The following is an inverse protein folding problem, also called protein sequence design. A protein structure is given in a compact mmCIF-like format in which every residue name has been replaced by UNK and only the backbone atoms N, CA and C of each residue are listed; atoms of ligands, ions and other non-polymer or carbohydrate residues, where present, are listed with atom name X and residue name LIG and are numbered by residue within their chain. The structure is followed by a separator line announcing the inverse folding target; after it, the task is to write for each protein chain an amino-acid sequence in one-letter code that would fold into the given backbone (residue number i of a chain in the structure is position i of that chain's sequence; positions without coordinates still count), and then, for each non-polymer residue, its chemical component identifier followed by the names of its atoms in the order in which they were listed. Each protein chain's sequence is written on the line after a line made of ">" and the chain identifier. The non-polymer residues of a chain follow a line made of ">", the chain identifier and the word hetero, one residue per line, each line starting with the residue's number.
data_IF_843234606859
#
_entry.id   IF_843234606859
#
_cell.length_a   1.000
_cell.length_b   1.000
_cell.length_c   1.000
_cell.angle_alpha   90.00
_cell.angle_beta   90.00
_cell.angle_gamma   90.00
#
_symmetry.space_group_name_H-M   'P 1'
#
loop_
_entity.id
_entity.type
_entity.pdbx_description
1 polymer ?
#
# COMPACT_ATOMS: atom_id res chain seq x y z
N UNK A 1 -2.92 -9.97 22.38
CA UNK A 1 -3.60 -8.63 21.85
C UNK A 1 -3.68 -7.77 22.81
N UNK A 2 -3.21 -6.42 22.39
CA UNK A 2 -3.96 -5.23 22.99
C UNK A 2 -5.18 -5.13 22.93
N UNK A 3 -6.19 -4.88 23.89
CA UNK A 3 -7.65 -4.85 23.71
C UNK A 3 -8.03 -3.73 22.95
N UNK A 4 -7.25 -2.58 23.17
CA UNK A 4 -7.26 -1.13 22.17
C UNK A 4 -5.72 -0.64 21.90
N UNK A 5 -5.85 -0.07 20.12
CA UNK A 5 -4.69 0.14 19.80
C UNK A 5 -4.80 1.63 19.14
N UNK A 6 -4.16 2.73 19.93
CA UNK A 6 -4.41 4.13 18.88
C UNK A 6 -4.02 4.43 17.86
N UNK A 7 -4.06 4.88 16.70
CA UNK A 7 -3.82 4.69 15.29
C UNK A 7 -3.87 6.44 14.68
N UNK A 8 -2.67 6.87 13.95
CA UNK A 8 -3.34 8.38 13.28
C UNK A 8 -3.09 7.77 11.88
N UNK A 9 -4.05 8.39 10.90
CA UNK A 9 -3.77 8.56 9.54
C UNK A 9 -3.24 10.08 9.03
N UNK A 10 -2.05 10.17 8.58
CA UNK A 10 -1.71 11.42 8.28
C UNK A 10 -1.95 12.47 6.67
N UNK A 11 -2.41 13.38 7.04
CA UNK A 11 -3.00 14.44 6.24
C UNK A 11 -2.00 15.84 5.68
N UNK A 12 -0.70 15.53 5.37
CA UNK A 12 0.42 16.10 5.69
C UNK A 12 0.90 16.69 3.86
N UNK A 13 1.61 17.67 4.06
CA UNK A 13 2.33 18.29 3.08
C UNK A 13 3.49 17.26 2.39
N UNK A 14 3.90 17.17 1.40
CA UNK A 14 5.26 16.52 1.30
C UNK A 14 6.35 18.15 1.03
N UNK A 15 7.60 17.98 1.10
CA UNK A 15 8.43 18.96 0.26
C UNK A 15 8.64 18.86 -0.96
N UNK A 16 7.89 18.91 -1.89
CA UNK A 16 8.59 18.90 -3.19
C UNK A 16 9.64 19.25 -3.36
N UNK A 17 10.27 18.28 -4.46
CA UNK A 17 12.06 18.19 -4.87
C UNK A 17 12.32 18.12 -3.59
N UNK A 18 12.43 17.55 -2.57
CA UNK A 18 13.69 17.37 -1.62
C UNK A 18 13.28 15.83 -0.97
N UNK A 19 14.01 15.12 -0.64
CA UNK A 19 13.96 13.85 0.12
C UNK A 19 14.37 14.25 1.42
N UNK A 20 15.44 15.34 1.60
CA UNK A 20 15.41 15.67 2.59
C UNK A 20 14.66 16.35 3.21
N UNK A 21 13.93 17.17 2.91
CA UNK A 21 12.56 17.86 3.66
C UNK A 21 11.40 16.96 3.96
N UNK A 22 11.14 16.34 3.18
CA UNK A 22 9.92 15.19 3.53
C UNK A 22 10.07 14.03 4.31
N UNK A 23 11.48 13.83 4.72
CA UNK A 23 12.02 13.06 5.53
C UNK A 23 11.64 13.68 6.72
N UNK A 24 11.99 15.06 6.87
CA UNK A 24 12.23 16.05 8.12
C UNK A 24 10.66 15.92 8.23
N UNK A 25 9.73 16.18 7.59
CA UNK A 25 8.12 16.28 7.52
C UNK A 25 7.53 14.16 8.36
N UNK A 26 8.01 13.66 7.69
CA UNK A 26 8.07 12.55 8.54
C UNK A 26 8.18 12.30 9.81
N UNK A 27 9.36 12.57 10.48
CA UNK A 27 9.76 12.41 11.51
C UNK A 27 9.33 13.42 12.43
N UNK A 28 8.70 14.95 12.06
CA UNK A 28 8.07 15.57 12.57
C UNK A 28 6.60 14.69 13.32
N UNK A 29 5.97 14.79 12.06
CA UNK A 29 4.72 14.47 11.76
C UNK A 29 4.53 12.79 13.07
N UNK A 30 5.89 11.96 13.10
CA UNK A 30 5.80 10.53 14.29
C UNK A 30 6.02 11.32 15.52
N UNK A 31 6.83 12.51 15.50
CA UNK A 31 6.80 13.11 16.97
C UNK A 31 5.54 13.72 17.55
N UNK A 32 4.56 14.31 16.85
CA UNK A 32 3.42 14.83 17.00
C UNK A 32 2.47 13.46 17.76
N UNK A 33 2.38 12.43 16.55
CA UNK A 33 1.71 11.05 17.26
C UNK A 33 2.00 10.71 18.45
N UNK A 34 3.33 10.38 18.46
CA UNK A 34 3.83 9.86 19.82
C UNK A 34 3.81 10.57 21.13
N UNK A 35 3.55 11.99 20.80
CA UNK A 35 3.23 13.08 21.66
C UNK A 35 1.80 12.24 21.92
N UNK A 36 0.72 12.10 20.98
CA UNK A 36 -0.48 12.10 21.64
C UNK A 36 -0.84 10.65 21.60
N UNK A 37 0.11 9.90 21.64
CA UNK A 37 -0.04 8.80 22.33
C UNK A 37 -0.21 7.53 21.27
N UNK A 38 -0.20 7.76 20.18
CA UNK A 38 -0.10 6.89 19.31
C UNK A 38 1.04 5.95 19.00
N UNK A 39 0.36 4.51 18.70
CA UNK A 39 1.14 3.22 18.27
C UNK A 39 1.06 2.50 16.77
N UNK A 40 0.36 3.45 16.16
CA UNK A 40 0.63 3.01 14.13
C UNK A 40 0.60 4.33 13.61
N UNK A 41 1.07 4.94 13.16
CA UNK A 41 0.88 6.24 11.96
C UNK A 41 0.90 5.48 10.48
N UNK A 42 -0.01 5.74 9.57
CA UNK A 42 -0.02 5.94 8.01
C UNK A 42 0.21 7.15 7.46
N UNK A 43 1.29 6.60 6.68
CA UNK A 43 1.96 8.01 6.15
C UNK A 43 0.82 7.95 4.37
N UNK A 44 1.03 8.89 3.50
CA UNK A 44 0.14 9.23 2.05
C UNK A 44 1.05 7.61 1.23
N UNK A 45 0.38 7.96 0.10
CA UNK A 45 0.90 6.79 -0.93
C UNK A 45 2.42 7.94 -1.65
N UNK A 46 3.41 7.23 -1.65
CA UNK A 46 4.95 7.92 -2.17
C UNK A 46 5.14 8.81 -1.56
N UNK A 47 5.39 9.09 -0.40
CA UNK A 47 4.92 10.46 0.05
C UNK A 47 6.59 11.16 0.24
N UNK A 48 7.38 9.66 0.21
CA UNK A 48 9.47 9.86 0.29
C UNK A 48 9.42 10.07 -1.24
N UNK A 49 10.21 10.76 -1.91
CA UNK A 49 10.01 12.30 -1.32
C UNK A 49 8.79 12.68 -1.95
N UNK A 50 7.93 12.59 -2.72
CA UNK A 50 6.80 13.07 -2.95
C UNK A 50 6.05 12.38 -4.04
N UNK A 51 4.48 12.62 -4.39
CA UNK A 51 3.70 11.98 -5.63
C UNK A 51 4.36 12.51 -6.38
N UNK A 52 4.17 11.60 -7.86
CA UNK A 52 4.47 12.00 -8.97
C UNK A 52 3.50 13.17 -9.79
N UNK A 53 3.28 13.85 -9.46
CA UNK A 53 2.27 14.95 -9.84
C UNK A 53 2.13 15.04 -11.41
N UNK A 54 3.84 15.41 -11.93
CA UNK A 54 4.06 15.58 -13.28
C UNK A 54 3.41 14.84 -14.32
N UNK A 55 3.24 13.36 -14.23
CA UNK A 55 3.10 12.41 -14.23
C UNK A 55 1.68 12.56 -14.56
N UNK A 56 0.72 13.37 -14.05
CA UNK A 56 -0.57 13.74 -14.84
C UNK A 56 -0.81 14.59 -15.11
N UNK A 57 0.18 15.11 -15.40
CA UNK A 57 -0.08 17.22 -15.88
C UNK A 57 0.78 17.23 -17.17
N UNK A 58 1.83 16.91 -17.12
CA UNK A 58 3.16 17.22 -18.14
C UNK A 58 2.98 15.84 -19.27
N UNK A 59 2.86 16.32 -20.66
CA UNK A 59 2.99 15.44 -21.64
C UNK A 59 4.10 14.34 -21.48
N UNK A 60 3.63 12.48 -21.76
CA UNK A 60 5.18 11.86 -22.13
C UNK A 60 6.23 12.41 -22.47
N UNK A 61 6.50 13.18 -23.87
CA UNK A 61 7.27 13.54 -24.10
C UNK A 61 8.07 14.37 -23.70
N UNK A 62 7.54 15.08 -22.04
CA UNK A 62 8.28 16.60 -21.56
C UNK A 62 8.64 15.89 -20.47
N UNK A 63 7.79 14.59 -19.56
CA UNK A 63 8.14 14.21 -18.64
C UNK A 63 10.44 13.94 -18.01
N UNK A 64 10.77 13.51 -19.21
CA UNK A 64 12.05 13.54 -18.79
C UNK A 64 12.52 14.10 -17.37
N UNK A 65 12.65 15.79 -17.51
CA UNK A 65 13.53 16.03 -16.83
C UNK A 65 12.99 15.85 -15.26
N UNK A 66 11.12 15.73 -15.07
CA UNK A 66 10.85 16.00 -13.72
C UNK A 66 10.90 14.45 -13.24
N UNK A 67 11.01 13.30 -14.01
CA UNK A 67 11.70 11.82 -13.79
C UNK A 67 12.95 11.89 -13.16
N UNK A 68 13.78 12.26 -13.71
CA UNK A 68 15.34 12.70 -13.37
C UNK A 68 15.40 13.19 -12.00
N UNK A 69 14.53 14.72 -11.83
CA UNK A 69 14.42 14.80 -10.88
C UNK A 69 13.80 14.00 -9.33
N UNK A 70 12.66 12.94 -9.83
CA UNK A 70 12.22 12.45 -8.54
C UNK A 70 13.15 11.29 -8.44
N UNK A 71 13.57 10.46 -9.61
CA UNK A 71 14.97 9.34 -9.36
C UNK A 71 16.24 9.69 -8.50
N UNK A 72 16.65 11.31 -8.41
CA UNK A 72 17.75 11.87 -8.08
C UNK A 72 17.57 11.76 -6.61
N UNK A 73 15.66 12.03 -6.01
CA UNK A 73 15.20 12.43 -4.92
C UNK A 73 14.88 10.81 -4.18
N UNK A 74 14.64 9.86 -4.94
CA UNK A 74 13.84 8.71 -4.44
C UNK A 74 14.53 7.44 -3.68
N UNK A 75 13.69 6.96 -2.27
CA UNK A 75 14.25 5.79 -1.82
C UNK A 75 15.12 4.79 -2.02
N UNK A 76 16.45 4.48 -1.55
CA UNK A 76 16.85 2.81 -1.99
C UNK A 76 16.68 2.78 -0.42
N UNK A 77 16.46 1.29 -0.58
CA UNK A 77 15.94 0.21 0.81
C UNK A 77 16.69 -1.12 0.37
N UNK A 78 17.86 -0.84 1.41
CA UNK A 78 18.29 0.09 2.28
C UNK A 78 18.94 0.98 2.20
N UNK A 79 18.43 2.28 2.50
CA UNK A 79 19.37 3.91 2.81
C UNK A 79 19.21 4.75 3.57
N UNK A 80 20.16 5.58 3.50
CA UNK A 80 20.12 6.96 4.91
C UNK A 80 18.82 7.21 5.12
N UNK A 81 17.47 7.56 4.12
CA UNK A 81 16.63 8.24 4.54
C UNK A 81 15.80 7.19 4.89
N UNK A 82 15.64 5.84 4.80
CA UNK A 82 15.08 4.88 5.70
C UNK A 82 15.51 4.23 6.56
N UNK A 83 17.04 4.71 6.91
CA UNK A 83 17.77 4.52 8.36
C UNK A 83 17.30 5.48 9.45
N UNK A 84 16.71 6.99 9.07
CA UNK A 84 16.68 7.73 10.06
C UNK A 84 15.00 7.73 10.66
N UNK A 85 14.21 7.39 9.62
CA UNK A 85 12.83 6.80 10.05
C UNK A 85 13.04 5.81 10.83
N UNK A 86 13.85 4.50 10.65
CA UNK A 86 13.81 3.46 11.57
C UNK A 86 14.56 3.59 12.86
N UNK A 87 15.28 5.11 12.67
CA UNK A 87 15.83 5.30 14.57
C UNK A 87 14.81 5.86 14.97
N UNK A 88 13.87 6.83 14.04
CA UNK A 88 13.14 7.54 14.90
C UNK A 88 11.86 6.50 15.64
N UNK A 89 11.33 5.66 14.73
CA UNK A 89 10.72 4.93 14.91
C UNK A 89 10.76 4.14 16.36
N UNK A 90 12.04 3.52 16.58
CA UNK A 90 12.74 3.14 17.81
C UNK A 90 12.70 4.06 18.76
N UNK A 91 12.66 5.15 18.76
CA UNK A 91 13.14 6.05 19.52
C UNK A 91 11.86 6.55 20.32
N UNK A 92 10.79 6.59 19.48
CA UNK A 92 9.55 6.96 19.96
C UNK A 92 8.68 5.70 20.25
N UNK A 93 8.98 4.16 19.42
CA UNK A 93 8.20 3.31 20.00
C UNK A 93 7.07 3.17 19.23
N UNK A 94 7.00 3.57 17.66
CA UNK A 94 6.06 3.50 16.70
C UNK A 94 6.21 3.00 15.53
N UNK A 95 5.17 2.46 15.53
CA UNK A 95 4.71 1.75 14.30
C UNK A 95 4.65 2.42 13.44
N UNK A 96 4.86 2.26 11.92
CA UNK A 96 5.16 3.31 10.86
C UNK A 96 4.35 2.79 9.44
N UNK A 97 3.52 2.84 8.93
CA UNK A 97 3.30 2.57 7.35
C UNK A 97 3.54 3.65 6.50
N UNK A 98 4.67 3.46 5.69
CA UNK A 98 5.40 4.50 5.02
C UNK A 98 4.74 4.30 3.32
N UNK A 99 4.96 5.28 2.71
CA UNK A 99 4.69 5.43 0.87
C UNK A 99 6.38 5.62 0.68
N UNK A 100 6.64 4.85 -0.56
CA UNK A 100 7.69 5.92 -0.90
C UNK A 100 8.04 5.61 -2.01
N UNK A 101 8.55 6.22 -3.07
CA UNK A 101 9.25 6.02 -4.69
C UNK A 101 10.80 5.15 -4.35
N UNK A 102 10.80 4.00 -4.28
CA UNK A 102 11.29 3.05 -4.62
C UNK A 102 12.43 3.01 -5.83
N UNK A 103 14.02 3.73 -5.50
CA UNK A 103 14.70 3.44 -6.57
C UNK A 103 15.60 1.77 -6.33
N UNK A 104 15.83 1.19 -7.48
CA UNK A 104 16.23 -0.39 -7.65
C UNK A 104 16.87 -0.19 -8.88
N UNK A 105 18.08 -0.25 -9.05
CA UNK A 105 18.51 -0.35 -10.17
C UNK A 105 18.53 1.36 -11.09
N UNK A 106 18.14 1.35 -12.00
CA UNK A 106 17.29 2.34 -13.18
C UNK A 106 15.75 2.07 -12.89
N UNK A 107 15.10 1.50 -12.10
CA UNK A 107 13.75 1.71 -12.66
C UNK A 107 12.98 2.66 -11.04
N UNK A 108 12.10 2.79 -11.02
CA UNK A 108 11.32 3.42 -9.83
C UNK A 108 10.48 2.65 -9.73
N UNK A 109 9.91 2.33 -8.44
CA UNK A 109 8.61 1.76 -8.03
C UNK A 109 7.85 2.55 -6.82
N UNK A 110 6.26 2.59 -6.91
CA UNK A 110 5.76 2.94 -5.75
C UNK A 110 5.58 1.56 -4.70
N UNK A 111 5.86 1.59 -3.16
CA UNK A 111 6.84 1.09 -2.37
C UNK A 111 6.09 1.21 -1.39
N UNK A 112 5.51 -0.04 -0.31
CA UNK A 112 4.89 0.44 0.71
C UNK A 112 5.84 -0.61 2.05
N UNK A 113 6.19 0.49 2.56
CA UNK A 113 7.26 -0.05 4.12
C UNK A 113 6.28 0.31 5.53
N UNK A 114 6.60 -1.54 6.26
CA UNK A 114 5.68 -1.04 7.21
C UNK A 114 7.34 -1.49 8.08
N UNK A 115 7.08 -0.42 8.87
CA UNK A 115 8.25 -0.64 10.33
C UNK A 115 7.88 -0.63 11.70
N UNK A 116 7.96 -1.61 12.48
CA UNK A 116 8.06 -2.01 14.02
C UNK A 116 8.44 -0.90 14.90
N UNK A 117 7.65 -0.84 16.07
CA UNK A 117 8.41 -0.41 17.27
C UNK A 117 10.06 0.22 17.65
N UNK A 118 10.36 -1.46 17.05
CA UNK A 118 11.53 -1.76 17.25
C UNK A 118 12.64 -0.76 16.11
N UNK A 119 11.62 -0.32 15.03
CA UNK A 119 12.16 0.07 14.26
C UNK A 119 13.13 -0.94 12.86
N UNK A 120 12.67 -1.96 13.20
CA UNK A 120 12.71 -3.15 12.23
C UNK A 120 11.82 -3.19 10.88
N UNK A 121 12.53 -3.27 9.80
CA UNK A 121 11.39 -2.85 8.49
C UNK A 121 10.94 -4.34 8.43
N UNK A 122 9.95 -4.95 8.76
CA UNK A 122 8.77 -5.76 8.72
C UNK A 122 7.82 -6.44 7.38
N UNK A 123 7.91 -5.47 6.46
CA UNK A 123 7.59 -5.20 5.49
C UNK A 123 8.07 -4.28 4.32
N UNK A 124 8.43 -5.06 3.18
CA UNK A 124 8.58 -3.95 2.16
C UNK A 124 7.33 -4.60 1.23
N UNK A 125 6.97 -3.92 0.22
CA UNK A 125 5.71 -4.22 -0.70
C UNK A 125 6.13 -3.03 -1.84
N UNK A 126 5.98 -3.55 -3.45
CA UNK A 126 5.91 -3.02 -4.41
C UNK A 126 4.40 -2.62 -5.03
N UNK A 127 3.65 -1.77 -4.97
CA UNK A 127 2.25 -1.75 -5.90
C UNK A 127 2.07 -2.47 -7.34
N UNK A 128 1.43 -3.33 -7.15
CA UNK A 128 1.05 -4.63 -7.97
C UNK A 128 1.14 -3.96 -9.44
N UNK A 129 0.39 -3.33 -9.71
CA UNK A 129 0.02 -2.55 -11.02
C UNK A 129 0.06 -0.94 -10.80
N UNK A 130 1.12 0.06 -11.14
CA UNK A 130 0.67 1.56 -11.34
C UNK A 130 -0.32 1.63 -12.22
N UNK A 131 -1.54 2.33 -11.72
CA UNK A 131 -2.47 3.10 -12.35
C UNK A 131 -2.67 4.50 -13.28
N UNK A 132 -2.91 4.15 -14.99
CA UNK A 132 -2.88 4.99 -15.46
C UNK A 132 -1.37 5.54 -15.92
N UNK A 133 -1.28 7.36 -15.79
CA UNK A 133 -0.51 7.72 -15.99
C UNK A 133 1.12 7.41 -15.03
N UNK A 134 0.24 6.65 -13.71
CA UNK A 134 2.01 6.18 -12.98
C UNK A 134 2.57 4.89 -13.41
N UNK A 135 1.96 4.85 -15.23
CA UNK A 135 3.12 3.65 -15.74
C UNK A 135 4.05 4.10 -16.61
N UNK A 136 4.12 4.86 -16.07
CA UNK A 136 4.80 6.31 -17.04
C UNK A 136 6.07 6.33 -16.38
N UNK A 137 5.73 6.10 -14.68
CA UNK A 137 7.04 6.29 -13.30
C UNK A 137 7.29 5.07 -13.70
N UNK A 138 6.87 3.72 -12.70
CA UNK A 138 6.60 2.96 -12.04
C UNK A 138 6.68 1.74 -12.77
N UNK A 139 7.62 0.70 -12.63
CA UNK A 139 7.55 -0.73 -12.82
C UNK A 139 6.33 -1.36 -11.79
N UNK A 140 5.92 -2.32 -12.25
CA UNK A 140 4.92 -3.06 -11.35
C UNK A 140 5.36 -3.85 -9.90
N UNK A 141 4.70 -4.68 -9.27
CA UNK A 141 5.19 -5.00 -7.76
C UNK A 141 4.85 -6.59 -8.46
N UNK A 142 5.24 -7.42 -7.44
CA UNK A 142 4.97 -9.21 -7.61
C UNK A 142 4.03 -9.62 -6.37
N UNK A 143 3.55 -10.57 -6.32
CA UNK A 143 2.22 -11.20 -5.20
C UNK A 143 3.16 -11.31 -3.96
N UNK A 144 4.33 -11.19 -3.79
CA UNK A 144 5.52 -11.66 -2.58
C UNK A 144 5.00 -10.57 -1.72
N UNK A 145 4.49 -9.30 -1.99
CA UNK A 145 4.35 -8.15 -0.85
C UNK A 145 3.22 -8.38 -0.10
N UNK A 146 2.19 -9.25 -0.98
CA UNK A 146 0.47 -9.27 -0.66
C UNK A 146 0.16 -9.94 0.50
N UNK A 147 0.92 -9.05 1.72
CA UNK A 147 1.00 -9.97 3.15
C UNK A 147 0.52 -9.15 4.01
N UNK A 148 -0.43 -10.01 5.58
CA UNK A 148 -0.57 -9.27 6.63
C UNK A 148 0.33 -9.58 7.34
N UNK A 149 0.90 -8.97 7.89
CA UNK A 149 1.85 -8.63 8.63
C UNK A 149 1.44 -8.92 10.26
N UNK A 150 1.50 -10.28 11.12
CA UNK A 150 1.54 -10.04 12.51
C UNK A 150 2.45 -9.22 13.57
N UNK A 151 1.64 -8.27 14.12
CA UNK A 151 2.41 -7.20 14.98
C UNK A 151 2.36 -7.67 16.60
N UNK A 152 2.91 -6.41 16.82
CA UNK A 152 2.10 -6.50 18.76
C UNK A 152 0.67 -5.71 19.15
N UNK A 153 0.23 -4.50 17.74
CA UNK A 153 -0.72 -4.19 17.52
C UNK A 153 -1.44 -4.94 17.14
N UNK A 154 -1.85 -5.87 16.48
CA UNK A 154 -2.53 -7.01 15.50
C UNK A 154 -1.94 -7.48 13.98
N UNK A 155 -2.99 -7.80 13.05
CA UNK A 155 -2.66 -8.27 11.97
C UNK A 155 -2.84 -7.07 11.02
N UNK A 156 -1.35 -6.45 10.71
CA UNK A 156 -1.97 -5.35 9.09
C UNK A 156 -1.73 -5.62 8.31
N UNK A 157 -2.46 -5.10 7.23
CA UNK A 157 -2.29 -5.34 5.59
C UNK A 157 -2.07 -4.00 5.34
N UNK A 158 -1.66 -4.17 3.99
CA UNK A 158 -1.74 -2.62 3.26
C UNK A 158 -2.04 -2.67 1.68
N UNK A 159 -2.86 -1.84 1.03
CA UNK A 159 -2.76 -1.82 -0.20
C UNK A 159 -2.37 0.03 -0.74
N UNK A 160 -2.01 0.08 -1.84
CA UNK A 160 -1.98 1.60 -2.26
C UNK A 160 -3.17 2.03 -3.47
N UNK A 161 -3.41 2.81 -3.36
CA UNK A 161 -4.77 3.79 -4.50
C UNK A 161 -6.33 2.79 -4.75
N UNK A 162 -5.66 2.93 -6.08
CA UNK A 162 -6.77 1.92 -6.63
C UNK A 162 -6.40 0.47 -6.75
N UNK A 163 -5.41 0.07 -6.31
CA UNK A 163 -4.90 -1.48 -6.22
C UNK A 163 -6.28 -1.70 -4.97
N UNK A 164 -7.22 -0.83 -4.27
CA UNK A 164 -8.28 -1.11 -3.52
C UNK A 164 -9.87 -1.85 -4.80
N UNK A 165 -9.23 -1.36 -5.89
CA UNK A 165 -10.68 -1.33 -6.90
C UNK A 165 -10.31 -3.06 -7.53
N UNK A 166 -8.98 -3.68 -7.66
CA UNK A 166 -8.84 -5.08 -7.46
C UNK A 166 -9.57 -6.21 -6.56
N UNK A 167 -10.88 -6.63 -6.59
CA UNK A 167 -11.19 -7.72 -5.31
C UNK A 167 -9.97 -8.73 -5.29
N UNK A 168 -9.82 -9.24 -5.75
CA UNK A 168 -8.75 -10.47 -5.72
C UNK A 168 -7.85 -9.59 -4.67
N UNK A 169 -6.90 -8.82 -4.91
CA UNK A 169 -6.24 -8.23 -4.23
C UNK A 169 -6.91 -8.07 -2.52
N UNK A 170 -7.56 -7.31 -2.64
CA UNK A 170 -8.59 -6.80 -1.13
C UNK A 170 -8.56 -8.30 -0.36
N UNK A 171 -9.11 -9.51 -1.09
CA UNK A 171 -9.19 -10.69 -0.62
C UNK A 171 -8.40 -11.41 -0.15
N UNK A 172 -7.38 -11.41 -1.02
CA UNK A 172 -5.85 -11.86 -0.98
C UNK A 172 -5.31 -11.28 0.88
N UNK A 173 -5.96 -10.00 1.32
CA UNK A 173 -5.65 -10.03 2.64
C UNK A 173 -6.43 -10.22 3.89
N UNK A 174 -7.92 -10.04 3.02
CA UNK A 174 -8.96 -10.84 4.04
C UNK A 174 -8.65 -12.24 4.82
N UNK A 175 -8.60 -13.08 3.55
CA UNK A 175 -8.41 -14.18 3.40
C UNK A 175 -7.14 -14.69 4.59
N UNK A 176 -5.80 -13.33 5.14
CA UNK A 176 -5.22 -13.93 5.75
C UNK A 176 -5.36 -13.43 7.19
N UNK A 177 -6.66 -12.94 6.77
CA UNK A 177 -7.16 -12.16 8.67
C UNK A 177 -6.53 -11.21 8.99
N UNK A 178 -6.31 -9.94 8.10
CA UNK A 178 -6.28 -8.52 8.52
C UNK A 178 -6.90 -8.01 9.41
N UNK A 179 -6.51 -7.04 10.27
CA UNK A 179 -7.93 -6.77 11.65
C UNK A 179 -7.17 -4.80 11.24
N UNK A 180 -6.23 -4.72 10.69
CA UNK A 180 -5.82 -3.35 10.85
C UNK A 180 -5.56 -3.13 9.56
N UNK A 181 -6.38 -2.93 8.31
CA UNK A 181 -5.72 -2.34 7.18
C UNK A 181 -5.31 -0.74 6.60
N UNK A 182 -4.13 -0.57 6.15
CA UNK A 182 -3.31 0.87 5.93
C UNK A 182 -3.85 1.11 4.35
N UNK A 183 -4.30 2.13 4.32
CA UNK A 183 -4.85 2.42 3.08
C UNK A 183 -4.05 3.78 2.81
N UNK A 184 -3.09 4.19 1.39
CA UNK A 184 -2.21 5.15 0.89
C UNK A 184 -2.97 5.35 -0.22
N UNK A 185 -3.52 6.58 -0.46
CA UNK A 185 -3.56 7.34 -1.61
C UNK A 185 -2.80 8.55 -1.46
N UNK A 186 -2.78 8.82 -2.73
CA UNK A 186 -1.78 10.53 -3.47
C UNK A 186 -2.49 11.56 -2.61
N UNK A 187 -4.04 12.00 -2.91
CA UNK A 187 -4.39 12.95 -2.49
C UNK A 187 -4.02 14.15 -2.99
N UNK A 188 -4.57 15.61 -3.13
CA UNK A 188 -4.69 16.94 -3.84
C UNK A 188 -4.80 16.03 -5.36
N UNK A 189 -5.78 15.57 -6.01
CA UNK A 189 -5.80 15.26 -7.42
C UNK A 189 -7.34 14.61 -8.11
N UNK A 190 -7.52 15.32 -8.90
CA UNK A 190 -9.41 14.67 -9.56
C UNK A 190 -10.18 15.33 -8.86
N UNK A 191 -10.07 15.94 -7.32
CA UNK A 191 -11.05 16.87 -7.06
C UNK A 191 -12.14 15.92 -6.21
N UNK A 192 -13.27 15.95 -5.89
CA UNK A 192 -14.01 15.86 -5.08
C UNK A 192 -14.50 14.05 -5.65
N UNK A 193 -14.66 13.84 -6.57
CA UNK A 193 -15.22 12.39 -7.14
C UNK A 193 -13.92 11.65 -6.49
N UNK A 194 -12.87 11.94 -6.46
CA UNK A 194 -11.99 10.78 -6.28
C UNK A 194 -12.01 10.66 -4.35
N UNK A 195 -12.14 11.56 -3.53
CA UNK A 195 -12.75 11.58 -2.45
C UNK A 195 -13.99 10.63 -2.38
N UNK A 196 -14.74 10.90 -2.59
CA UNK A 196 -15.81 10.14 -2.82
C UNK A 196 -15.90 8.77 -3.24
N UNK A 197 -14.80 8.28 -4.26
CA UNK A 197 -14.53 6.95 -4.93
C UNK A 197 -13.61 6.25 -3.40
N UNK A 198 -12.93 6.78 -2.92
CA UNK A 198 -12.25 6.46 -2.10
C UNK A 198 -12.33 6.10 -0.61
N UNK A 199 -13.82 6.89 -0.26
CA UNK A 199 -15.04 6.65 0.71
C UNK A 199 -15.59 5.35 0.66
N UNK A 200 -16.32 5.56 -0.43
CA UNK A 200 -16.63 4.17 -1.06
C UNK A 200 -16.07 3.01 -0.67
N UNK A 201 -15.01 2.66 -1.42
CA UNK A 201 -14.17 1.80 -1.55
C UNK A 201 -13.69 1.42 0.00
N UNK A 202 -13.33 2.55 0.68
CA UNK A 202 -12.84 1.82 2.30
C UNK A 202 -13.95 1.66 3.15
N UNK A 203 -14.80 2.38 3.36
CA UNK A 203 -15.54 1.79 3.94
C UNK A 203 -16.32 0.44 3.49
N UNK A 204 -16.40 0.00 2.34
CA UNK A 204 -16.75 -1.35 1.52
C UNK A 204 -16.20 -1.88 2.30
N UNK A 205 -14.76 -1.85 2.18
CA UNK A 205 -13.57 -3.13 2.97
C UNK A 205 -13.45 -2.94 3.89
N UNK A 206 -13.86 -2.14 4.74
CA UNK A 206 -14.04 -2.35 6.75
C UNK A 206 -15.12 -3.44 7.05
N UNK A 207 -16.32 -3.14 6.06
CA UNK A 207 -17.48 -3.67 5.75
C UNK A 207 -17.00 -5.34 5.58
N UNK A 208 -16.73 -5.75 4.42
CA UNK A 208 -16.24 -6.77 3.73
C UNK A 208 -15.57 -7.90 4.87
N UNK A 209 -14.12 -6.54 4.72
CA UNK A 209 -12.86 -7.83 5.55
C UNK A 209 -13.58 -7.80 7.19
N UNK A 210 -14.42 -7.06 7.72
CA UNK A 210 -14.32 -6.77 9.34
C UNK A 210 -13.24 -6.55 10.26
N UNK A 211 -12.45 -5.62 9.26
CA UNK A 211 -11.26 -4.64 9.92
C UNK A 211 -11.65 -3.39 9.84
N UNK A 212 -10.41 -3.20 10.86
CA UNK A 212 -9.96 -1.18 10.99
C UNK A 212 -9.26 -0.30 9.72
N UNK A 213 -9.74 0.60 9.01
CA UNK A 213 -9.14 0.78 7.63
C UNK A 213 -8.79 2.34 8.25
N UNK A 214 -7.02 2.32 8.05
CA UNK A 214 -6.40 3.86 8.35
C UNK A 214 -6.18 4.22 7.10
N UNK A 215 -6.72 4.91 6.72
CA UNK A 215 -6.58 6.01 5.29
C UNK A 215 -5.78 7.32 5.41
N UNK A 216 -4.42 7.39 4.72
CA UNK A 216 -3.89 8.59 4.70
C UNK A 216 -4.01 8.83 3.36
N UNK A 217 -3.97 10.59 2.73
CA UNK A 217 -3.80 11.34 1.58
C UNK A 217 -2.57 12.84 2.23
N UNK A 218 -2.03 12.87 1.03
CA UNK A 218 -1.00 13.68 0.88
C UNK A 218 -1.93 15.37 0.58
N UNK A 219 -1.47 16.37 1.34
CA UNK A 219 -2.04 17.59 0.64
C UNK A 219 -1.81 18.67 0.17
N UNK A 220 -1.87 19.30 -0.71
CA UNK A 220 -0.71 20.33 -1.46
C UNK A 220 -1.65 21.83 -1.18
N UNK A 221 -0.03 22.98 -1.05
CA UNK A 221 -1.05 24.12 -0.67
C UNK A 221 -0.93 24.35 -2.07
N UNK A 222 -1.06 25.61 -2.58
CA UNK A 222 -1.98 26.35 -3.78
C UNK A 222 -0.36 26.52 -4.21
N UNK A 223 1.11 26.96 -3.38
CA UNK A 223 2.22 27.09 -3.71
C UNK A 223 3.24 25.69 -4.28
N UNK A 224 2.71 24.66 -3.95
CA UNK A 224 2.79 23.80 -4.44
C UNK A 224 2.13 23.39 -5.76
N UNK A 225 0.66 23.75 -6.08
CA UNK A 225 0.53 23.19 -7.31
C UNK A 225 0.90 24.09 -8.37
N UNK A 226 0.91 25.22 -8.06
CA UNK A 226 1.90 26.39 -9.03
C UNK A 226 3.01 25.61 -9.31
N UNK A 227 3.84 24.99 -8.62
CA UNK A 227 5.72 24.39 -8.95
C UNK A 227 5.53 23.17 -9.71
N UNK A 228 4.26 22.78 -9.41
CA UNK A 228 4.28 21.39 -10.47
C UNK A 228 3.51 21.70 -11.62
N UNK A 229 2.62 22.88 -11.99
CA UNK A 229 2.02 23.07 -13.12
C UNK A 229 1.54 24.57 -13.38
N UNK A 230 2.06 25.48 -13.78
CA UNK A 230 1.74 27.13 -14.53
C UNK A 230 0.30 26.99 -15.00
N UNK A 231 -0.37 25.75 -15.34
CA UNK A 231 -1.89 25.74 -15.98
C UNK A 231 -2.69 25.86 -14.93
N UNK A 232 -3.58 27.35 -15.05
CA UNK A 232 -4.95 26.82 -14.13
C UNK A 232 -5.72 25.99 -14.09
N UNK A 233 -5.64 25.32 -15.53
CA UNK A 233 -6.74 24.24 -15.58
C UNK A 233 -6.37 22.52 -14.95
N UNK A 234 -4.67 22.69 -15.53
CA UNK A 234 -4.16 21.78 -14.55
C UNK A 234 -4.14 21.69 -13.32
N UNK A 235 -3.63 22.80 -12.65
CA UNK A 235 -3.86 23.26 -11.32
C UNK A 235 -4.85 22.30 -10.49
N UNK A 236 -6.51 22.69 -11.08
CA UNK A 236 -7.82 22.62 -10.63
C UNK A 236 -7.50 21.04 -10.49
N UNK A 237 -6.70 20.44 -11.64
CA UNK A 237 -7.20 18.47 -11.56
C UNK A 237 -6.13 18.26 -10.08
N UNK A 238 -5.04 18.70 -9.59
CA UNK A 238 -3.82 18.52 -8.66
C UNK A 238 -4.79 19.12 -7.17
N UNK A 239 -6.13 19.63 -7.03
CA UNK A 239 -7.07 19.88 -5.96
C UNK A 239 -7.89 19.06 -5.22
N UNK A 240 -8.25 18.98 -4.28
CA UNK A 240 -9.06 18.06 -3.68
C UNK A 240 -8.55 16.65 -3.68
N UNK A 241 -9.49 15.59 -3.23
CA UNK A 241 -9.37 14.28 -3.22
C UNK A 241 -9.15 13.80 -2.26
N UNK A 242 -8.79 14.45 -1.15
CA UNK A 242 -8.32 14.11 0.00
C UNK A 242 -9.37 13.36 0.89
N UNK A 243 -9.21 12.11 1.39
CA UNK A 243 -9.59 11.25 2.37
C UNK A 243 -8.85 10.57 3.44
N UNK A 244 -8.44 11.99 4.44
CA UNK A 244 -7.72 11.09 5.44
C UNK A 244 -8.78 10.64 6.39
N UNK A 245 -8.69 9.50 6.88
CA UNK A 245 -9.95 8.91 7.72
C UNK A 245 -9.74 7.52 8.47
N UNK A 246 -10.31 7.55 9.87
CA UNK A 246 -9.82 6.04 10.60
C UNK A 246 -11.23 5.30 10.54
N UNK A 247 -11.55 4.30 9.90
CA UNK A 247 -13.02 3.77 9.73
C UNK A 247 -12.99 2.97 10.68
N UNK A 248 -14.14 2.11 11.34
CA UNK A 248 -14.49 1.17 12.11
C UNK A 248 -15.28 -0.11 11.07
N UNK A 249 -15.08 -1.89 11.65
CA UNK A 249 -15.42 -2.36 10.90
C UNK A 249 -16.68 -2.78 10.30
N UNK A 250 -17.55 -1.39 11.39
CA UNK A 250 -18.79 -1.23 10.73
C UNK A 250 -19.03 -0.08 9.41
N UNK A 251 -17.72 0.17 8.60
CA UNK A 251 -17.98 0.85 7.71
C UNK A 251 -17.92 2.26 8.16
N UNK A 252 -18.21 3.04 9.56
CA UNK A 252 -18.17 3.98 9.96
C UNK A 252 -16.98 5.10 10.52
N UNK A 253 -16.81 6.06 10.38
CA UNK A 253 -15.58 6.68 10.85
C UNK A 253 -15.82 7.04 12.16
N UNK A 254 -14.38 6.76 12.78
CA UNK A 254 -14.10 6.74 14.27
C UNK A 254 -13.53 8.24 14.16
N UNK A 255 -12.55 8.77 13.24
CA UNK A 255 -11.66 9.70 12.82
C UNK A 255 -12.09 10.54 11.58
N UNK A 256 -12.05 11.81 11.29
CA UNK A 256 -12.07 12.05 9.57
C UNK A 256 -13.98 12.16 8.87
N UNK A 257 -13.31 12.56 7.58
CA UNK A 257 -12.31 12.42 6.75
C UNK A 257 -12.32 13.89 7.25
N UNK A 258 -11.06 14.42 6.85
CA UNK A 258 -10.29 15.44 7.95
C UNK A 258 -10.32 16.80 6.38
N UNK A 259 -10.46 17.78 6.75
CA UNK A 259 -10.94 19.30 5.82
C UNK A 259 -9.76 19.35 5.41
N UNK A 260 -9.84 19.97 4.35
CA UNK A 260 -8.83 20.65 3.87
C UNK A 260 -7.60 21.29 4.70
N UNK A 261 -6.63 20.59 4.44
CA UNK A 261 -5.72 21.37 5.16
C UNK A 261 -4.07 20.05 5.77
N UNK A 262 -3.46 20.08 6.76
CA UNK A 262 -2.88 19.33 7.32
C UNK A 262 -3.38 19.00 8.62
N UNK A 263 -2.98 18.14 8.86
CA UNK A 263 -3.40 17.16 10.12
C UNK A 263 -3.53 15.54 10.39
N UNK A 264 -3.64 15.33 11.19
CA UNK A 264 -3.71 13.68 11.95
C UNK A 264 -4.77 13.22 12.10
N UNK A 265 -5.89 12.68 11.32
CA UNK A 265 -7.29 11.71 12.23
C UNK A 265 -6.32 10.63 12.93
N UNK A 266 -6.61 10.92 13.86
CA UNK A 266 -6.33 10.53 15.37
C UNK A 266 -7.54 9.38 15.96
N UNK A 267 -8.02 8.02 15.94
CA UNK A 267 -8.69 7.39 16.51
C UNK A 267 -7.86 6.11 17.53
N UNK A 268 -8.66 5.21 18.78
CA UNK A 268 -8.71 4.08 19.30
C UNK A 268 -9.13 3.15 18.70
N UNK A 269 -9.10 1.87 18.44
CA UNK A 269 -9.38 1.21 17.63
C UNK A 269 -9.85 -0.09 19.04
N UNK A 270 -11.15 0.03 19.29
CA UNK A 270 -11.68 -1.33 20.20
C UNK A 270 -11.31 -2.68 19.13
N UNK A 271 -10.60 -2.96 19.43
CA UNK A 271 -10.41 -4.48 18.36
C UNK A 271 -11.21 -5.64 18.82
N UNK A 272 -12.47 -5.77 19.90
CA UNK A 272 -12.80 -6.85 20.21
C UNK A 272 -14.70 -6.19 18.77
N UNK A 273 -14.36 -5.18 18.25
CA UNK A 273 -15.37 -4.87 17.11
C UNK A 273 -15.34 -5.77 16.34
N UNK A 274 -14.13 -6.37 15.74
CA UNK A 274 -13.90 -6.91 14.42
C UNK A 274 -14.22 -8.45 14.96
N UNK A 275 -14.13 -8.98 16.45
CA UNK A 275 -14.95 -10.40 16.65
C UNK A 275 -16.66 -10.16 16.33
N UNK A 276 -17.15 -8.86 17.42
CA UNK A 276 -18.48 -8.45 17.71
C UNK A 276 -18.92 -8.64 15.66
N UNK A 277 -18.38 -7.77 15.05
CA UNK A 277 -18.95 -8.37 13.64
C UNK A 277 -18.57 -9.19 12.66
N UNK A 278 -17.65 -9.77 12.44
CA UNK A 278 -17.17 -11.00 12.22
C UNK A 278 -18.41 -12.73 12.70
N UNK A 279 -18.95 -12.43 13.68
CA UNK A 279 -19.64 -12.70 14.14
C UNK A 279 -20.68 -12.73 13.49
N UNK A 280 -21.10 -12.05 12.82
CA UNK A 280 -22.69 -11.88 11.79
C UNK A 280 -22.11 -12.17 10.92
N UNK A 281 -21.34 -11.79 9.82
CA UNK A 281 -21.01 -12.14 8.66
C UNK A 281 -18.93 -12.05 8.88
N UNK A 282 -18.30 -13.06 8.63
CA UNK A 282 -17.35 -13.31 8.25
C UNK A 282 -17.10 -13.77 6.73
N UNK A 283 -16.60 -12.85 5.81
CA UNK A 283 -16.58 -13.08 4.00
C UNK A 283 -15.43 -14.42 3.97
N UNK A 284 -14.61 -14.27 5.07
CA UNK A 284 -13.07 -15.65 4.83
C UNK A 284 -13.68 -16.47 6.03
N UNK A 285 -14.42 -16.74 6.14
CA UNK A 285 -15.08 -17.75 7.52
C UNK A 285 -16.81 -18.30 7.17
N UNK A 286 -17.30 -18.14 8.20
CA UNK A 286 -18.55 -18.89 8.32
C UNK A 286 -19.77 -18.63 6.88
N UNK A 287 -19.10 -17.18 5.89
CA UNK A 287 -19.87 -16.98 5.19
C UNK A 287 -18.87 -17.53 3.53
N UNK A 288 -17.89 -17.99 4.01
CA UNK A 288 -16.83 -18.68 2.44
C UNK A 288 -17.19 -19.61 2.57
N UNK A 289 -17.42 -20.07 0.72
CA UNK A 289 -17.39 -21.34 0.44
C UNK A 289 -16.20 -21.71 -0.02
N UNK A 290 -15.01 -21.76 0.38
CA UNK A 290 -14.16 -22.53 0.00
C UNK A 290 -13.99 -23.83 -0.96
N UNK A 291 -14.96 -24.33 -0.67
CA UNK A 291 -15.26 -26.35 -1.65
C UNK A 291 -16.03 -25.36 -3.39
N UNK A 292 -16.01 -23.93 -3.18
CA UNK A 292 -16.49 -23.50 -4.63
C UNK A 292 -16.11 -22.30 -5.42
N UNK A 293 -15.05 -21.25 -4.29
CA UNK A 293 -14.75 -20.16 -4.98
C UNK A 293 -13.09 -20.27 -3.69
N UNK A 294 -11.94 -19.97 -4.24
CA UNK A 294 -10.56 -20.04 -3.91
C UNK A 294 -10.02 -19.03 -4.83
N UNK A 295 -9.33 -18.42 -4.14
CA UNK A 295 -7.92 -17.76 -4.73
C UNK A 295 -6.88 -18.00 -4.37
N UNK A 296 -6.05 -18.52 -6.11
CA UNK A 296 -4.61 -18.95 -5.94
C UNK A 296 -4.24 -17.20 -6.27
N UNK A 297 -3.04 -17.40 -5.07
CA UNK A 297 -2.14 -15.96 -5.38
C UNK A 297 -0.46 -17.00 -5.54
N UNK A 298 -0.15 -16.24 -6.54
CA UNK A 298 1.77 -16.60 -6.82
C UNK A 298 2.29 -15.62 -5.80
N UNK A 299 3.11 -16.05 -4.98
CA UNK A 299 3.90 -15.20 -4.45
C UNK A 299 5.54 -15.37 -4.85
N UNK A 300 5.70 -15.96 -5.55
CA UNK A 300 7.36 -15.78 -5.84
C UNK A 300 7.65 -14.77 -6.45
N UNK A 301 8.93 -14.36 -5.51
CA UNK A 301 9.38 -12.85 -6.31
C UNK A 301 9.63 -12.71 -7.46
N UNK A 302 9.23 -11.68 -7.99
CA UNK A 302 9.85 -11.40 -9.25
C UNK A 302 10.80 -11.01 -9.68
N UNK A 303 12.25 -11.69 -10.11
CA UNK A 303 13.21 -12.02 -10.36
C UNK A 303 13.58 -11.81 -11.80
N UNK A 304 14.66 -11.08 -12.57
CA UNK A 304 15.28 -11.07 -14.27
C UNK A 304 15.99 -11.71 -14.01
N UNK A 305 16.67 -12.26 -13.44
CA UNK A 305 17.73 -13.53 -13.57
C UNK A 305 17.39 -14.58 -12.76
N UNK A 306 17.48 -15.96 -13.28
CA UNK A 306 17.32 -17.13 -12.87
C UNK A 306 18.89 -17.93 -12.77
N UNK A 307 19.59 -17.95 -11.59
CA UNK A 307 20.93 -18.72 -12.02
C UNK A 307 20.56 -19.93 -11.93
N UNK A 308 20.65 -20.56 -12.77
CA UNK A 308 20.75 -22.41 -12.43
C UNK A 308 22.14 -22.85 -12.28
N UNK A 309 22.71 -22.92 -10.58
CA UNK A 309 23.86 -23.85 -10.78
C UNK A 309 23.87 -25.06 -11.81
N UNK A 310 24.89 -25.08 -13.11
CA UNK A 310 25.17 -26.74 -13.56
C UNK A 310 25.53 -27.17 -12.53
N UNK A 311 25.28 -28.32 -12.29
CA UNK A 311 25.85 -29.80 -11.66
C UNK A 311 26.51 -30.31 -12.45
N UNK A 312 27.90 -30.52 -12.21
CA UNK A 312 28.88 -31.39 -13.09
C UNK A 312 28.26 -32.43 -13.55
N UNK A 313 27.57 -33.05 -14.64
CA UNK A 313 27.09 -34.21 -15.16
C UNK A 313 25.53 -34.24 -15.60
N UNK A 314 24.45 -32.89 -15.20
CA UNK A 314 22.90 -33.32 -15.82
C UNK A 314 23.18 -32.95 -17.46
N UNK A 315 23.21 -33.46 -17.92
CA UNK A 315 22.69 -33.21 -19.66
C UNK A 315 21.37 -32.96 -19.80
N UNK A 316 20.90 -31.82 -20.47
CA UNK A 316 19.36 -31.29 -20.38
C UNK A 316 18.89 -32.58 -20.30
N UNK A 317 18.85 -33.60 -20.94
CA UNK A 317 18.30 -34.72 -21.15
C UNK A 317 17.90 -35.62 -19.88
N UNK A 318 18.69 -35.06 -18.68
CA UNK A 318 18.55 -35.74 -17.44
C UNK A 318 17.06 -35.08 -16.81
N UNK A 319 17.02 -33.48 -16.69
CA UNK A 319 16.34 -32.85 -16.56
C UNK A 319 14.49 -33.01 -16.71
N UNK A 320 14.60 -33.46 -18.22
CA UNK A 320 13.38 -34.15 -18.99
C UNK A 320 12.44 -35.48 -18.44
N UNK A 321 13.68 -36.27 -17.93
CA UNK A 321 12.93 -37.50 -17.57
C UNK A 321 13.06 -37.03 -15.80
N UNK A 322 13.66 -36.13 -14.97
CA UNK A 322 13.46 -35.86 -13.49
C UNK A 322 12.04 -35.33 -13.44
N UNK A 323 11.48 -34.41 -14.22
CA UNK A 323 10.23 -34.14 -14.31
C UNK A 323 9.33 -35.03 -13.98
N UNK A 324 9.69 -36.03 -15.11
CA UNK A 324 8.21 -37.44 -15.53
C UNK A 324 8.52 -38.16 -14.33
N UNK A 325 9.70 -38.42 -13.59
CA UNK A 325 9.71 -39.76 -12.67
C UNK A 325 9.18 -39.00 -11.09
N UNK A 326 9.54 -37.73 -11.09
CA UNK A 326 8.62 -36.83 -9.82
C UNK A 326 7.07 -36.86 -9.78
N UNK A 327 6.68 -37.47 -10.84
CA UNK A 327 5.30 -37.12 -11.23
C UNK A 327 3.82 -38.09 -10.76
N UNK A 328 3.71 -38.02 -9.27
CA UNK A 328 2.41 -38.11 -9.04
C UNK A 328 1.82 -37.06 -9.55
N UNK A 329 1.00 -37.05 -11.05
CA UNK A 329 0.69 -36.02 -12.00
C UNK A 329 -0.75 -35.58 -11.03
N UNK A 330 -0.56 -34.17 -10.53
CA UNK A 330 -2.10 -33.64 -9.95
C UNK A 330 -3.23 -33.64 -11.02
N UNK A 331 -4.24 -34.59 -10.78
CA UNK A 331 -5.48 -35.01 -11.58
C UNK A 331 -5.61 -33.52 -12.64
N UNK A 332 -5.32 -33.32 -13.99
CA UNK A 332 -5.65 -32.60 -14.63
C UNK A 332 -7.46 -32.33 -14.58
N UNK A 333 -7.21 -30.39 -14.34
CA UNK A 333 -8.53 -30.34 -14.48
C UNK A 333 -9.30 -30.48 -15.51
N UNK A 334 -10.48 -30.98 -15.91
CA UNK A 334 -11.14 -31.50 -17.05
C UNK A 334 -11.21 -29.93 -17.67
N UNK A 335 -10.72 -30.32 -19.24
CA UNK A 335 -11.15 -29.16 -20.08
C UNK A 335 -12.43 -28.88 -19.83
N UNK A 336 -12.97 -27.55 -20.42
CA UNK A 336 -13.99 -27.14 -20.64
C UNK A 336 -14.64 -27.33 -21.73
N UNK A 337 -14.43 -28.80 -22.44
CA UNK A 337 -15.03 -29.23 -23.47
C UNK A 337 -16.16 -29.95 -23.72
N UNK A 338 -16.75 -30.82 -22.44
CA UNK A 338 -17.28 -31.43 -22.30
C UNK A 338 -18.64 -31.04 -21.66
N UNK A 339 -19.45 -29.82 -22.09
CA UNK A 339 -20.41 -29.00 -21.53
C UNK A 339 -21.16 -28.86 -22.62
N UNK A 340 -20.84 -29.51 -23.71
CA UNK A 340 -22.01 -29.45 -24.81
C UNK A 340 -22.77 -30.45 -25.27
N UNK A 341 -23.37 -31.41 -24.45
CA UNK A 341 -24.28 -32.28 -24.91
C UNK A 341 -24.92 -32.73 -23.28
N UNK A 342 -26.24 -31.93 -23.32
CA UNK A 342 -27.31 -32.65 -22.58
C UNK A 342 -28.04 -31.52 -22.35
#
# INVERSE_FOLDING_TARGET
>A
MPATVTVAAAQIRPVLYSLEGSVARVVAAMEEAAAAGVELIVFPETFLPYYPYFSFVEPPVLMGKSHLKLYEQAVTVPGPALGRITAAARQLGLHVLLGINERDGGSLYNAQLLIDSAGELVLKRRKLTPTYHERMVWGQGDGAGLQVVPTALGRIGALACWEHYNPLARFSLMAQGEEIHCAQFPGSLVGPIFAEQTAVTLRHHALEAGCFVVSSTAWLEPEDIERITPDPVLQKACQGGCHTAVISPEGRYLAGPLPDGEGLAIAELDLTLITKRKRMMDSVGHYSRPDLLGLLIDRSPARQLHERSAEPGLNEFAIANTVSAAGEALPALPLLEELHHG
#
